data_IF_030104332343
#
_entry.id   IF_030104332343
#
_cell.length_a   1.000
_cell.length_b   1.000
_cell.length_c   1.000
_cell.angle_alpha   90.00
_cell.angle_beta   90.00
_cell.angle_gamma   90.00
#
_symmetry.space_group_name_H-M   'P 1'
#
loop_
_entity.id
_entity.type
_entity.pdbx_description
1 polymer ?
#
# COMPACT_ATOMS: atom_id res chain seq x y z
N UNK A 1 62.98 -6.49 22.75
CA UNK A 1 61.89 -6.94 23.65
C UNK A 1 60.61 -6.13 23.10
N UNK A 2 59.67 -7.03 21.98
CA UNK A 2 58.77 -7.13 21.73
C UNK A 2 57.54 -7.07 22.61
N UNK A 3 56.67 -5.45 21.82
CA UNK A 3 55.47 -5.12 22.56
C UNK A 3 54.35 -5.28 21.34
N UNK A 4 53.21 -5.75 21.63
CA UNK A 4 51.82 -6.15 20.18
C UNK A 4 51.64 -5.12 19.88
N UNK A 5 51.40 -4.97 18.59
CA UNK A 5 50.29 -4.02 18.00
C UNK A 5 49.30 -4.63 18.50
N UNK A 6 47.97 -3.86 18.95
CA UNK A 6 46.61 -4.17 18.79
C UNK A 6 46.24 -3.75 17.56
N UNK A 7 45.78 -5.09 16.88
CA UNK A 7 44.78 -4.69 15.36
C UNK A 7 43.47 -4.55 16.11
N UNK A 8 42.86 -3.62 16.07
CA UNK A 8 41.22 -3.31 16.28
C UNK A 8 40.47 -3.86 14.82
N UNK A 9 40.05 -5.06 14.77
CA UNK A 9 39.31 -5.34 13.72
C UNK A 9 38.16 -4.88 13.66
N UNK A 10 37.45 -3.95 13.68
CA UNK A 10 36.13 -3.31 13.50
C UNK A 10 35.15 -4.67 12.79
N UNK A 11 34.31 -5.71 13.14
CA UNK A 11 33.37 -6.15 12.47
C UNK A 11 32.05 -5.58 12.23
N UNK A 12 32.71 -4.75 10.50
CA UNK A 12 31.34 -4.44 9.99
C UNK A 12 29.85 -5.24 10.19
N UNK A 13 28.93 -5.60 11.23
CA UNK A 13 27.77 -6.24 10.86
C UNK A 13 26.83 -5.68 10.23
N UNK A 14 27.31 -5.90 8.63
CA UNK A 14 25.84 -6.20 7.78
C UNK A 14 24.39 -5.94 8.44
N UNK A 15 23.83 -5.48 9.11
CA UNK A 15 21.99 -5.62 9.38
C UNK A 15 20.88 -5.73 8.17
N UNK A 16 20.58 -6.83 7.71
CA UNK A 16 19.73 -6.75 6.78
C UNK A 16 18.96 -5.48 6.88
N UNK A 17 18.96 -4.52 5.86
CA UNK A 17 17.80 -3.56 5.95
C UNK A 17 16.10 -4.67 5.25
N UNK A 18 15.37 -5.06 5.74
CA UNK A 18 14.15 -5.33 5.70
C UNK A 18 13.84 -4.16 4.75
N UNK A 19 13.53 -3.83 3.59
CA UNK A 19 12.80 -3.20 3.17
C UNK A 19 11.42 -3.22 2.87
N UNK A 20 10.37 -2.88 3.78
CA UNK A 20 8.76 -2.80 3.68
C UNK A 20 8.48 -2.34 2.44
N UNK A 21 7.95 -3.13 1.57
CA UNK A 21 7.69 -2.70 0.01
C UNK A 21 6.25 -2.46 0.24
N UNK A 22 6.00 -1.08 0.62
CA UNK A 22 4.18 -1.03 0.71
C UNK A 22 3.87 -1.21 -0.66
N UNK A 23 2.74 -2.18 -0.53
CA UNK A 23 2.01 -2.40 -1.77
C UNK A 23 1.17 -1.15 -2.38
N UNK A 24 0.66 -1.43 -3.62
CA UNK A 24 -0.25 -0.10 -5.07
C UNK A 24 -0.78 0.71 -3.62
N UNK A 25 -1.74 0.43 -2.89
CA UNK A 25 -2.36 0.96 -2.22
C UNK A 25 -2.34 1.64 -0.94
N UNK A 26 -1.55 0.72 -0.61
CA UNK A 26 -0.72 0.99 0.95
C UNK A 26 0.74 2.79 0.54
N UNK A 27 1.35 2.30 -0.51
CA UNK A 27 1.67 3.74 -1.63
C UNK A 27 0.51 4.71 -1.48
N UNK A 28 -0.23 4.58 -2.65
CA UNK A 28 -0.79 5.59 -2.79
C UNK A 28 -1.65 6.05 -1.77
N UNK A 29 -2.21 5.63 -0.45
CA UNK A 29 -3.01 6.32 0.53
C UNK A 29 -1.78 7.00 1.64
N UNK A 30 -0.50 6.59 1.45
CA UNK A 30 0.23 7.21 2.17
C UNK A 30 0.47 8.38 1.39
N UNK A 31 1.06 8.51 0.13
CA UNK A 31 0.64 9.78 -0.52
C UNK A 31 -0.21 10.56 -0.91
N UNK A 32 -1.74 10.06 -0.75
CA UNK A 32 -2.65 11.21 -0.62
C UNK A 32 -2.53 11.97 0.63
N UNK A 33 -3.26 13.38 0.41
CA UNK A 33 -3.31 14.59 1.15
C UNK A 33 -4.44 14.00 2.11
N UNK A 34 -4.91 13.16 2.35
CA UNK A 34 -5.97 12.44 3.68
C UNK A 34 -5.68 12.76 4.57
N UNK A 35 -6.10 13.45 5.22
CA UNK A 35 -6.00 13.35 7.37
C UNK A 35 -6.10 12.01 7.73
N UNK A 36 -5.23 11.43 8.51
CA UNK A 36 -5.20 10.35 9.38
C UNK A 36 -4.28 9.39 8.84
N UNK A 37 -3.67 9.99 7.21
CA UNK A 37 -3.09 8.61 6.46
C UNK A 37 -1.90 8.53 7.65
N UNK A 38 -1.86 7.01 7.58
CA UNK A 38 -0.86 6.80 9.11
C UNK A 38 -0.27 5.36 8.20
N UNK A 39 1.03 4.73 8.39
CA UNK A 39 1.55 3.31 7.80
C UNK A 39 0.70 2.71 8.46
N UNK A 40 0.22 1.91 9.60
CA UNK A 40 -0.26 1.55 10.33
C UNK A 40 -2.02 1.25 9.27
N UNK A 41 -2.42 2.37 9.55
CA UNK A 41 -3.94 2.53 8.36
C UNK A 41 -3.77 2.01 7.06
N UNK A 42 -2.82 2.78 6.23
CA UNK A 42 -2.58 2.55 5.18
C UNK A 42 -2.00 1.04 4.72
N UNK A 43 -1.46 -0.02 5.66
CA UNK A 43 -0.84 -1.07 5.45
C UNK A 43 -2.66 -2.18 5.74
N UNK A 44 -3.13 -2.00 6.81
CA UNK A 44 -4.51 -2.38 6.69
C UNK A 44 -5.31 -2.60 5.89
N UNK A 45 -5.38 -0.81 5.06
CA UNK A 45 -6.15 -0.67 3.75
C UNK A 45 -5.41 -1.32 2.55
N UNK A 46 -4.48 -1.86 2.73
CA UNK A 46 -3.46 -2.63 1.49
C UNK A 46 -4.17 -4.45 2.10
N UNK A 47 -3.78 -4.64 2.85
CA UNK A 47 -4.16 -6.07 3.10
C UNK A 47 -5.57 -6.63 2.73
N UNK A 48 -6.52 -5.54 3.29
CA UNK A 48 -8.43 -5.43 2.62
C UNK A 48 -8.38 -5.72 1.23
N UNK A 49 -7.41 -4.33 0.67
CA UNK A 49 -7.55 -4.57 -1.04
C UNK A 49 -6.53 -6.13 -1.35
N UNK A 50 -6.11 -6.85 -0.95
CA UNK A 50 -4.69 -8.18 -0.67
C UNK A 50 -6.08 -9.17 -1.04
N UNK A 51 -6.98 -8.91 0.21
CA UNK A 51 -8.00 -9.86 0.06
C UNK A 51 -9.33 -10.10 -1.17
N UNK A 52 -9.81 -8.24 -1.73
CA UNK A 52 -10.78 -8.28 -2.01
C UNK A 52 -10.75 -8.03 -3.90
N UNK A 53 -9.61 -7.49 -4.13
CA UNK A 53 -8.97 -6.96 -5.14
C UNK A 53 -7.89 -8.10 -6.30
N UNK A 54 -7.84 -8.11 -7.07
CA UNK A 54 -7.07 -8.70 -7.98
C UNK A 54 -5.48 -7.66 -8.25
N UNK A 55 -4.53 -7.92 -8.61
CA UNK A 55 -3.73 -7.31 -8.67
C UNK A 55 -3.73 -6.03 -9.70
N UNK A 56 -4.44 -6.50 -10.81
CA UNK A 56 -4.98 -5.00 -11.50
C UNK A 56 -5.71 -4.19 -10.92
N UNK A 57 -7.03 -4.79 -10.71
CA UNK A 57 -7.73 -3.99 -9.43
C UNK A 57 -6.91 -3.07 -8.44
N UNK A 58 -6.29 -3.48 -8.14
CA UNK A 58 -5.53 -2.74 -6.68
C UNK A 58 -4.73 -1.31 -7.55
N UNK A 59 -4.29 -1.54 -9.00
CA UNK A 59 -3.09 -0.71 -9.66
C UNK A 59 -4.58 0.16 -10.14
N UNK A 60 -5.55 -0.29 -10.85
CA UNK A 60 -6.65 1.11 -10.66
C UNK A 60 -7.09 1.61 -9.60
N UNK A 61 -7.35 0.55 -8.67
CA UNK A 61 -8.02 1.49 -7.26
C UNK A 61 -6.95 2.76 -6.97
N UNK A 62 -5.43 2.43 -7.23
CA UNK A 62 -4.54 2.99 -6.28
C UNK A 62 -4.37 4.67 -7.27
N UNK A 63 -4.84 4.34 -8.78
CA UNK A 63 -4.85 5.97 -9.33
C UNK A 63 -6.11 6.49 -8.44
N UNK A 64 -7.04 5.87 -8.46
CA UNK A 64 -8.51 6.72 -7.74
C UNK A 64 -7.76 7.85 -6.38
N UNK A 65 -6.48 6.73 -5.60
CA UNK A 65 -6.46 7.87 -4.83
C UNK A 65 -5.19 9.38 -5.29
N UNK A 66 -5.33 9.25 -6.27
CA UNK A 66 -4.57 10.69 -6.73
C UNK A 66 -5.25 11.15 -7.51
N UNK A 67 -6.21 10.87 -8.44
CA UNK A 67 -7.12 11.77 -9.19
C UNK A 67 -8.91 10.63 -8.54
N UNK A 68 -9.28 11.45 -7.74
CA UNK A 68 -10.81 11.17 -7.11
C UNK A 68 -11.95 11.36 -8.15
N UNK A 69 -11.43 11.67 -9.64
CA UNK A 69 -12.69 12.00 -11.01
C UNK A 69 -12.84 10.93 -11.57
N UNK A 70 -11.71 9.93 -11.72
CA UNK A 70 -11.51 8.47 -12.52
C UNK A 70 -12.39 7.69 -11.42
N UNK A 71 -12.64 8.34 -10.32
CA UNK A 71 -13.63 6.99 -9.20
C UNK A 71 -15.04 7.39 -10.12
N UNK A 72 -15.27 9.01 -10.16
CA UNK A 72 -16.81 9.15 -10.60
C UNK A 72 -16.94 8.98 -11.99
N UNK A 73 -15.39 8.70 -12.96
CA UNK A 73 -15.86 8.24 -14.51
C UNK A 73 -16.38 6.96 -14.21
N UNK A 74 -15.48 6.11 -14.07
CA UNK A 74 -16.10 4.84 -13.66
C UNK A 74 -17.41 3.86 -12.66
N UNK A 75 -17.52 4.73 -12.05
CA UNK A 75 -19.11 4.79 -11.58
C UNK A 75 -19.96 5.28 -12.18
N UNK A 76 -19.96 5.85 -13.10
CA UNK A 76 -21.26 6.00 -13.79
C UNK A 76 -21.11 5.59 -15.34
N UNK A 77 -19.73 4.60 -15.59
CA UNK A 77 -19.73 4.42 -16.82
C UNK A 77 -20.79 2.90 -17.18
N UNK A 78 -21.42 3.12 -18.66
CA UNK A 78 -22.24 1.98 -18.85
C UNK A 78 -21.33 0.70 -18.99
N UNK A 79 -20.24 0.31 -19.08
CA UNK A 79 -18.85 -0.37 -19.93
C UNK A 79 -19.18 -1.76 -18.52
N UNK A 80 -19.43 -3.15 -18.90
CA UNK A 80 -19.79 -4.37 -18.20
C UNK A 80 -18.42 -4.27 -17.22
N UNK A 81 -17.30 -4.11 -17.62
CA UNK A 81 -15.70 -4.39 -16.99
C UNK A 81 -15.98 -3.32 -15.99
N UNK A 82 -16.34 -1.74 -16.15
CA UNK A 82 -16.38 -1.30 -15.05
C UNK A 82 -17.30 -1.23 -13.91
N UNK A 83 -18.75 -1.15 -14.12
CA UNK A 83 -19.30 -1.91 -13.45
C UNK A 83 -19.00 -3.29 -11.92
N UNK A 84 -18.58 -4.15 -12.94
CA UNK A 84 -17.41 -5.25 -12.26
C UNK A 84 -16.33 -4.92 -11.23
N UNK A 85 -15.60 -4.29 -11.88
CA UNK A 85 -14.51 -3.76 -11.16
C UNK A 85 -15.59 -2.39 -10.33
N UNK A 86 -16.36 -2.03 -9.98
CA UNK A 86 -16.94 -0.96 -9.01
C UNK A 86 -17.32 -1.95 -7.97
N UNK A 87 -18.04 -3.29 -7.97
CA UNK A 87 -18.32 -3.96 -7.27
C UNK A 87 -17.64 -4.12 -6.27
N UNK A 88 -16.25 -4.73 -7.12
CA UNK A 88 -15.19 -5.77 -6.09
C UNK A 88 -14.54 -3.95 -5.12
N UNK A 89 -14.61 -2.85 -5.59
CA UNK A 89 -13.98 -1.60 -5.61
C UNK A 89 -14.88 -1.10 -4.20
N UNK A 90 -16.23 -1.17 -4.09
CA UNK A 90 -17.22 -1.00 -3.10
C UNK A 90 -16.91 -2.60 -1.97
N UNK A 91 -16.76 -3.55 -2.60
CA UNK A 91 -16.64 -4.61 -1.21
C UNK A 91 -15.20 -4.53 -0.66
N UNK A 92 -13.90 -4.07 -1.13
CA UNK A 92 -12.88 -3.78 -0.61
C UNK A 92 -13.07 -2.31 0.18
N UNK A 93 -13.71 -1.28 -0.07
CA UNK A 93 -14.21 -0.14 0.77
C UNK A 93 -14.83 -0.74 2.16
N UNK A 94 -15.83 -1.61 2.15
CA UNK A 94 -16.49 -2.22 3.29
C UNK A 94 -15.82 -2.91 4.05
N UNK A 95 -15.00 -3.68 3.68
CA UNK A 95 -13.89 -4.84 4.50
C UNK A 95 -12.67 -3.75 4.84
N UNK A 96 -12.09 -2.54 4.49
CA UNK A 96 -11.65 -2.00 4.96
C UNK A 96 -11.91 -0.59 6.09
N UNK A 97 -13.17 -0.31 6.19
CA UNK A 97 -14.26 0.54 6.90
C UNK A 97 -14.83 -0.63 8.28
N UNK A 98 -14.16 -2.22 7.93
CA UNK A 98 -14.78 -2.98 9.01
C UNK A 98 -14.11 -3.53 9.58
N UNK A 99 -12.38 -2.99 9.76
CA UNK A 99 -11.27 -3.72 10.01
C UNK A 99 -10.30 -2.91 10.02
N UNK A 100 -10.17 -1.36 9.36
CA UNK A 100 -9.32 -0.70 9.83
C UNK A 100 -9.43 0.67 10.80
N UNK A 101 -8.81 0.79 12.00
CA UNK A 101 -9.29 2.01 12.76
C UNK A 101 -7.71 2.66 12.95
#
# INVERSE_FOLDING_TARGET
MKTFAFAAALAVFSVPVIEAHAGPIESACLRSDRPGASRGLCGCIQNAADLTLTRGDQKQAARFFRDPHEAQEVRQSDRRRDAAFWERYRRFGATAEAFCS
#
